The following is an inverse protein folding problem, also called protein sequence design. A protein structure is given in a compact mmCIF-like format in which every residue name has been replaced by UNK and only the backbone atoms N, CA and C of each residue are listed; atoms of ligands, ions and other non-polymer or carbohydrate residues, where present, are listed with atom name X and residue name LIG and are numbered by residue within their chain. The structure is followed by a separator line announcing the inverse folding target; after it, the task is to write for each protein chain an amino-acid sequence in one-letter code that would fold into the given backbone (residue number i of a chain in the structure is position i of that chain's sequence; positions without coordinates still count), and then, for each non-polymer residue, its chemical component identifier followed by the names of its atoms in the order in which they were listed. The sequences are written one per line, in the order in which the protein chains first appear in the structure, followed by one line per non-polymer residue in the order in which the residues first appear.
data_IF_520261745931
#
_entry.id   IF_520261745931
#
_cell.length_a   1.000
_cell.length_b   1.000
_cell.length_c   1.000
_cell.angle_alpha   90.00
_cell.angle_beta   90.00
_cell.angle_gamma   90.00
#
_symmetry.space_group_name_H-M   'P 1'
#
loop_
_entity.id
_entity.type
_entity.pdbx_description
1 polymer ?
#
# COMPACT_ATOMS: atom_id res chain seq x y z
N UNK A 1 9.35 19.34 -6.16
CA UNK A 1 7.87 19.18 -6.58
C UNK A 1 7.90 20.25 -7.92
N UNK A 2 7.30 19.40 -9.09
CA UNK A 2 6.22 20.51 -10.48
C UNK A 2 5.76 21.47 -10.07
N UNK A 3 5.19 22.44 -9.92
CA UNK A 3 4.14 22.51 -10.24
C UNK A 3 3.11 22.94 -11.29
N UNK A 4 2.72 21.51 -11.03
CA UNK A 4 1.51 20.47 -12.44
C UNK A 4 0.62 20.53 -11.44
N UNK A 5 -0.61 20.53 -12.19
CA UNK A 5 -2.05 19.54 -11.53
C UNK A 5 -2.14 18.48 -12.33
N UNK A 6 -2.33 17.32 -11.57
CA UNK A 6 -2.56 16.14 -12.10
C UNK A 6 -3.96 15.77 -11.84
N UNK A 7 -4.84 15.05 -12.30
CA UNK A 7 -6.05 14.71 -12.00
C UNK A 7 -6.27 13.60 -13.43
N UNK A 8 -7.56 12.81 -13.19
CA UNK A 8 -7.86 11.73 -13.57
C UNK A 8 -9.28 12.46 -14.66
N UNK A 9 -9.16 11.74 -15.85
CA UNK A 9 -10.70 12.04 -16.82
C UNK A 9 -11.02 10.64 -17.19
N UNK A 10 -12.43 10.30 -17.69
CA UNK A 10 -12.23 8.97 -18.39
C UNK A 10 -12.06 9.48 -20.31
N UNK A 11 -11.05 8.60 -21.00
CA UNK A 11 -11.17 8.68 -22.59
C UNK A 11 -11.71 7.36 -22.64
N UNK A 12 -11.59 7.56 -24.14
CA UNK A 12 -12.13 6.82 -24.98
C UNK A 12 -11.84 4.97 -24.94
N UNK A 13 -10.63 5.01 -24.20
CA UNK A 13 -10.29 3.57 -24.17
C UNK A 13 -10.10 2.91 -22.50
N UNK A 14 -10.20 4.16 -21.66
CA UNK A 14 -10.38 4.40 -20.23
C UNK A 14 -9.78 5.12 -19.68
N UNK A 15 -9.56 5.37 -17.80
CA UNK A 15 -9.33 6.25 -17.79
C UNK A 15 -7.27 6.77 -17.96
N UNK A 16 -8.01 8.25 -18.39
CA UNK A 16 -6.47 9.03 -18.39
C UNK A 16 -6.00 9.92 -16.93
N UNK A 17 -4.77 9.61 -16.78
CA UNK A 17 -3.82 10.43 -16.20
C UNK A 17 -3.48 11.52 -17.18
N UNK A 18 -3.46 12.81 -17.10
CA UNK A 18 -3.16 14.17 -16.97
C UNK A 18 -2.99 15.17 -16.50
N UNK A 19 -1.85 15.59 -16.72
CA UNK A 19 -1.16 16.75 -15.69
C UNK A 19 -1.45 18.08 -16.88
N UNK A 20 -1.52 19.49 -16.36
CA UNK A 20 -2.07 20.68 -16.66
C UNK A 20 -0.67 21.30 -15.95
N UNK A 21 0.05 22.31 -16.87
CA UNK A 21 0.70 23.19 -16.30
C UNK A 21 -0.17 24.29 -16.32
N UNK A 22 0.32 24.84 -14.82
CA UNK A 22 -1.20 25.79 -14.33
C UNK A 22 -0.43 27.50 -14.84
N UNK A 23 0.09 27.37 -15.35
CA UNK A 23 1.07 29.00 -16.19
C UNK A 23 0.38 28.77 -17.70
N UNK A 24 0.39 28.06 -18.49
CA UNK A 24 0.02 27.98 -19.97
C UNK A 24 -1.44 27.11 -20.20
N UNK A 25 -1.82 26.09 -19.61
CA UNK A 25 -2.93 25.74 -19.15
C UNK A 25 -2.73 24.73 -19.96
N UNK A 26 -1.33 24.09 -20.73
CA UNK A 26 -1.65 23.08 -21.24
C UNK A 26 -1.48 21.75 -21.01
N UNK A 27 -2.42 20.81 -21.45
CA UNK A 27 -2.88 19.46 -20.98
C UNK A 27 -2.21 18.51 -21.81
N UNK A 28 -0.95 17.55 -21.42
CA UNK A 28 -0.66 16.49 -21.46
C UNK A 28 -1.13 15.38 -20.77
N UNK A 29 -1.50 14.21 -21.97
CA UNK A 29 -1.99 12.73 -21.39
C UNK A 29 -0.86 11.96 -20.81
N UNK A 30 -0.76 11.93 -19.72
CA UNK A 30 0.69 10.78 -19.24
C UNK A 30 0.35 9.31 -19.20
N UNK A 31 -0.82 8.99 -18.98
CA UNK A 31 -1.14 7.39 -18.75
C UNK A 31 -2.45 7.39 -19.55
N UNK A 32 -2.97 7.05 -20.75
CA UNK A 32 -4.11 6.63 -21.71
C UNK A 32 -4.61 5.76 -21.22
N UNK A 33 -4.37 4.76 -20.03
CA UNK A 33 -4.89 4.03 -19.39
C UNK A 33 -4.65 3.30 -18.08
N UNK A 34 -4.99 4.39 -17.25
CA UNK A 34 -4.70 4.39 -16.09
C UNK A 34 -5.39 3.20 -15.46
N UNK A 35 -4.81 2.43 -15.04
CA UNK A 35 -5.68 0.71 -14.45
C UNK A 35 -6.71 1.57 -12.77
N UNK A 36 -7.58 0.93 -12.66
CA UNK A 36 -8.24 1.48 -11.60
C UNK A 36 -7.74 1.11 -10.26
N UNK A 37 -7.72 1.74 -9.41
CA UNK A 37 -7.44 1.81 -8.26
C UNK A 37 -6.72 3.12 -7.46
N UNK A 38 -6.08 2.83 -6.50
CA UNK A 38 -5.28 4.10 -5.47
C UNK A 38 -3.81 3.76 -6.73
N UNK A 39 -3.34 4.95 -6.63
CA UNK A 39 -1.76 5.62 -7.30
C UNK A 39 -1.37 6.72 -6.46
N UNK A 40 -0.13 6.55 -6.35
CA UNK A 40 0.65 7.33 -5.89
C UNK A 40 2.11 8.08 -6.89
N UNK A 41 2.82 8.96 -6.66
CA UNK A 41 4.01 9.57 -7.40
C UNK A 41 4.62 9.37 -6.85
N UNK A 42 6.18 9.24 -7.07
CA UNK A 42 7.18 9.07 -6.56
C UNK A 42 7.50 10.53 -6.22
N UNK A 43 7.87 11.21 -5.02
CA UNK A 43 8.83 12.63 -5.14
C UNK A 43 9.32 13.45 -6.03
N UNK A 44 9.80 12.35 -7.16
CA UNK A 44 10.75 13.13 -8.37
C UNK A 44 9.79 13.06 -9.04
N UNK A 45 8.41 12.76 -9.30
CA UNK A 45 7.43 12.35 -10.25
C UNK A 45 7.80 11.70 -11.53
N UNK A 46 8.83 11.05 -11.29
CA UNK A 46 9.27 9.92 -11.92
C UNK A 46 8.32 8.64 -12.88
N UNK A 47 8.30 8.22 -11.41
CA UNK A 47 7.58 6.79 -11.07
C UNK A 47 6.20 7.28 -10.78
N UNK A 48 5.02 6.30 -11.42
CA UNK A 48 3.85 6.26 -10.74
C UNK A 48 3.55 4.78 -10.15
N UNK A 49 3.48 4.91 -9.08
CA UNK A 49 3.18 3.05 -8.23
C UNK A 49 1.38 3.42 -7.86
N UNK A 50 1.39 2.13 -8.15
CA UNK A 50 -0.67 1.73 -8.43
C UNK A 50 -0.68 0.90 -7.71
N UNK A 51 -1.60 -0.17 -7.22
CA UNK A 51 -2.18 -1.15 -6.95
C UNK A 51 -3.17 -1.77 -8.70
N UNK A 52 -3.18 -3.13 -8.23
CA UNK A 52 -4.00 -3.77 -9.24
C UNK A 52 -4.31 -4.59 -8.58
N UNK A 53 -5.42 -5.12 -8.69
CA UNK A 53 -6.58 -6.26 -7.99
C UNK A 53 -6.50 -7.43 -9.19
N UNK A 54 -6.11 -8.41 -8.64
CA UNK A 54 -6.43 -9.70 -9.41
C UNK A 54 -7.30 -10.64 -8.87
N UNK A 55 -8.47 -11.05 -9.56
CA UNK A 55 -9.67 -11.68 -9.11
C UNK A 55 -9.05 -13.12 -8.72
N UNK A 56 -9.41 -13.87 -7.48
CA UNK A 56 -9.27 -15.09 -7.08
C UNK A 56 -9.62 -16.03 -8.28
N UNK A 57 -9.35 -17.42 -8.11
CA UNK A 57 -9.41 -18.51 -9.05
C UNK A 57 -11.43 -18.64 -8.55
N UNK A 58 -11.67 -18.46 -9.92
CA UNK A 58 -13.21 -18.82 -10.00
C UNK A 58 -13.98 -20.53 -10.33
N UNK A 59 -14.83 -20.85 -9.49
CA UNK A 59 -14.98 -22.24 -9.83
C UNK A 59 -16.32 -22.69 -9.75
N UNK A 60 -16.65 -22.32 -11.22
CA UNK A 60 -17.72 -22.54 -11.91
C UNK A 60 -18.74 -21.09 -12.25
N UNK A 61 -19.87 -20.81 -12.75
CA UNK A 61 -20.40 -20.13 -12.42
C UNK A 61 -21.39 -19.27 -11.63
N UNK A 62 -21.57 -20.41 -10.49
CA UNK A 62 -22.34 -19.96 -9.28
C UNK A 62 -22.14 -20.76 -8.17
N UNK A 63 -20.92 -21.36 -7.79
CA UNK A 63 -20.32 -22.55 -6.77
C UNK A 63 -18.91 -20.91 -6.49
N UNK A 64 -19.12 -21.46 -5.16
CA UNK A 64 -17.76 -20.69 -4.12
C UNK A 64 -17.34 -22.03 -3.41
N UNK A 65 -16.09 -22.03 -3.40
CA UNK A 65 -15.70 -23.36 -2.63
C UNK A 65 -14.87 -22.66 -1.28
N UNK A 66 -15.66 -23.09 -0.43
CA UNK A 66 -15.56 -22.44 0.84
C UNK A 66 -14.65 -23.39 1.74
N UNK A 67 -13.39 -22.86 1.97
CA UNK A 67 -12.28 -23.63 2.45
C UNK A 67 -11.85 -23.07 4.06
N UNK A 68 -12.54 -22.42 4.09
CA UNK A 68 -12.45 -21.48 5.87
C UNK A 68 -13.37 -20.28 5.67
N UNK A 69 -14.07 -19.85 6.95
CA UNK A 69 -14.81 -18.86 6.91
C UNK A 69 -14.66 -17.63 6.51
N UNK A 70 -14.02 -17.37 6.19
CA UNK A 70 -13.37 -15.99 5.14
C UNK A 70 -13.69 -16.30 4.05
N UNK A 71 -13.67 -17.00 3.26
CA UNK A 71 -14.34 -17.27 1.97
C UNK A 71 -15.80 -17.17 1.54
N UNK A 72 -16.36 -16.80 2.42
CA UNK A 72 -17.97 -16.64 2.53
C UNK A 72 -18.18 -14.85 2.25
N UNK A 73 -17.02 -14.28 2.20
CA UNK A 73 -16.78 -12.91 2.23
C UNK A 73 -16.41 -12.68 0.52
N UNK A 74 -17.41 -12.02 -0.52
CA UNK A 74 -17.10 -11.95 -1.76
C UNK A 74 -15.51 -11.55 -1.96
N UNK A 75 -14.85 -11.61 -3.08
CA UNK A 75 -13.68 -11.42 -3.15
C UNK A 75 -12.32 -11.44 -2.53
N UNK A 76 -12.91 -12.34 -1.01
CA UNK A 76 -11.73 -12.78 -0.38
C UNK A 76 -10.29 -13.62 -0.75
N UNK A 77 -10.61 -14.00 -1.83
CA UNK A 77 -9.09 -14.36 -2.65
C UNK A 77 -8.96 -13.64 -3.65
N UNK A 78 -9.25 -12.25 -3.89
CA UNK A 78 -8.75 -11.20 -4.73
C UNK A 78 -7.30 -10.89 -4.14
N UNK A 79 -6.66 -10.68 -4.99
CA UNK A 79 -5.10 -9.95 -4.36
C UNK A 79 -4.93 -8.60 -4.78
N UNK A 80 -4.33 -7.77 -4.21
CA UNK A 80 -3.97 -6.22 -4.94
C UNK A 80 -2.25 -6.45 -4.70
N UNK A 81 -1.95 -6.04 -5.94
CA UNK A 81 -0.38 -6.38 -5.90
C UNK A 81 0.11 -4.40 -6.43
N UNK A 82 1.21 -4.43 -6.10
CA UNK A 82 1.91 -3.15 -6.17
C UNK A 82 2.68 -2.75 -7.70
N UNK A 83 2.32 -2.24 -8.41
CA UNK A 83 3.23 -2.08 -10.32
C UNK A 83 3.75 -0.61 -9.92
N UNK A 84 4.83 -0.54 -11.14
CA UNK A 84 4.80 0.47 -11.10
C UNK A 84 5.16 0.94 -12.65
N UNK A 85 4.89 2.48 -12.93
CA UNK A 85 5.11 3.05 -14.30
C UNK A 85 5.58 3.74 -14.32
N UNK A 86 6.58 4.00 -15.41
CA UNK A 86 8.06 4.98 -15.42
C UNK A 86 7.29 5.61 -16.71
N UNK A 87 7.27 7.05 -16.30
CA UNK A 87 6.47 8.21 -16.66
C UNK A 87 7.23 8.78 -18.40
N UNK A 88 8.74 8.23 -18.29
CA UNK A 88 9.41 8.63 -19.37
C UNK A 88 9.25 7.62 -20.55
N UNK A 89 9.02 6.32 -20.20
CA UNK A 89 9.48 5.30 -20.44
C UNK A 89 8.18 4.80 -21.06
N UNK A 90 6.95 4.81 -20.65
CA UNK A 90 5.82 4.41 -20.26
C UNK A 90 5.55 2.52 -20.05
N UNK A 91 6.87 2.02 -19.87
CA UNK A 91 6.97 0.41 -19.19
C UNK A 91 6.47 0.29 -17.70
N UNK A 92 5.63 -0.60 -17.71
CA UNK A 92 4.93 -0.89 -16.49
C UNK A 92 5.70 -2.73 -15.69
N UNK A 93 5.69 -2.60 -14.56
CA UNK A 93 6.02 -3.66 -14.13
C UNK A 93 5.75 -4.10 -12.99
N UNK A 94 5.26 -5.41 -12.14
CA UNK A 94 4.92 -5.68 -11.21
C UNK A 94 6.08 -5.53 -10.19
N UNK A 95 5.84 -5.52 -8.95
CA UNK A 95 6.60 -5.01 -7.77
C UNK A 95 6.88 -6.26 -6.89
N UNK A 96 5.37 -6.47 -6.72
CA UNK A 96 5.09 -7.57 -4.91
C UNK A 96 4.13 -8.43 -5.86
N UNK A 97 4.85 -9.59 -4.98
CA UNK A 97 3.76 -10.90 -5.54
C UNK A 97 3.27 -12.02 -4.30
N UNK A 98 2.54 -13.00 -4.71
CA UNK A 98 2.56 -13.63 -3.39
C UNK A 98 1.40 -14.12 -3.12
N UNK A 99 0.70 -14.88 -1.87
CA UNK A 99 -0.59 -14.79 -1.48
C UNK A 99 -1.14 -14.25 -0.79
N UNK A 100 -0.87 -12.90 -0.11
CA UNK A 100 -1.26 -11.84 0.50
C UNK A 100 -1.44 -10.38 -0.21
N UNK A 101 -2.38 -9.70 0.19
CA UNK A 101 -2.40 -8.22 -0.22
C UNK A 101 -1.51 -7.69 -0.04
N UNK A 102 -0.79 -6.62 -0.84
CA UNK A 102 -0.22 -5.73 -0.77
C UNK A 102 -0.55 -4.35 -0.85
N UNK A 103 0.16 -2.90 0.16
CA UNK A 103 -0.20 -1.88 0.42
C UNK A 103 0.83 -1.02 0.60
N UNK A 104 0.94 0.27 -0.19
CA UNK A 104 1.94 0.81 -0.30
C UNK A 104 1.09 1.69 0.83
N UNK A 105 2.37 2.07 1.71
CA UNK A 105 2.60 3.23 2.91
C UNK A 105 2.91 4.17 2.68
N UNK A 106 4.16 4.30 2.05
CA UNK A 106 5.19 5.34 1.85
C UNK A 106 5.95 5.43 0.80
N UNK A 107 6.98 6.26 0.48
CA UNK A 107 7.72 6.22 -0.47
C UNK A 107 8.59 7.79 -0.01
N UNK A 108 9.90 7.04 -0.16
CA UNK A 108 10.76 8.12 0.44
C UNK A 108 11.14 9.56 -0.55
N UNK A 109 11.49 10.22 0.78
CA UNK A 109 11.71 11.42 0.21
C UNK A 109 12.68 11.68 -1.04
N UNK A 110 13.86 10.85 -1.70
CA UNK A 110 14.64 10.73 -2.36
C UNK A 110 14.08 9.88 -3.72
N UNK A 111 13.11 9.56 -3.16
CA UNK A 111 12.04 8.22 -4.60
C UNK A 111 12.42 6.57 -4.72
N UNK A 112 13.85 6.74 -3.63
CA UNK A 112 14.55 5.46 -3.93
C UNK A 112 13.79 4.11 -3.06
N UNK A 113 13.17 4.18 -2.41
CA UNK A 113 12.60 3.13 -1.35
C UNK A 113 11.31 3.75 -1.50
N UNK A 114 10.54 2.64 -1.17
CA UNK A 114 8.85 2.20 -1.18
C UNK A 114 9.01 1.33 0.31
N UNK A 115 8.15 1.53 0.94
CA UNK A 115 7.08 1.19 2.24
C UNK A 115 5.80 0.68 1.86
N UNK A 116 5.98 -0.70 1.93
CA UNK A 116 4.61 -1.60 1.97
C UNK A 116 4.43 -2.75 2.56
N UNK A 117 3.08 -2.54 3.40
CA UNK A 117 2.83 -4.00 3.84
C UNK A 117 2.04 -5.00 3.52
N UNK A 118 1.69 -6.11 4.04
CA UNK A 118 0.83 -7.31 3.84
C UNK A 118 0.33 -8.06 5.24
N UNK A 119 -0.82 -7.71 5.18
CA UNK A 119 -1.64 -8.33 6.64
C UNK A 119 -2.02 -9.60 6.02
N UNK A 120 -1.77 -10.24 6.90
CA UNK A 120 -2.14 -11.97 7.20
C UNK A 120 -3.69 -12.07 8.24
N UNK A 121 -4.17 -13.19 8.10
CA UNK A 121 -5.61 -13.58 9.06
C UNK A 121 -4.85 -14.41 10.12
N UNK A 122 -4.83 -14.33 11.55
CA UNK A 122 -5.25 -15.40 12.83
C UNK A 122 -6.27 -15.25 13.51
N UNK A 123 -7.13 -16.28 13.11
CA UNK A 123 -8.36 -16.74 13.61
C UNK A 123 -8.26 -16.63 15.02
N UNK A 124 -7.41 -17.45 15.74
CA UNK A 124 -6.90 -17.90 17.17
C UNK A 124 -6.71 -16.95 18.03
N UNK A 125 -6.25 -15.89 17.78
CA UNK A 125 -5.90 -15.15 18.89
C UNK A 125 -6.31 -13.09 17.95
N UNK A 126 -6.26 -12.22 19.15
CA UNK A 126 -6.99 -10.73 18.92
C UNK A 126 -5.30 -10.02 18.94
N UNK A 127 -5.32 -8.98 17.97
CA UNK A 127 -6.46 -8.96 16.80
C UNK A 127 -6.21 -10.16 16.01
N UNK A 128 -7.15 -10.18 15.02
CA UNK A 128 -6.91 -11.00 13.92
C UNK A 128 -6.28 -11.24 12.68
N UNK A 129 -5.76 -9.76 12.60
CA UNK A 129 -4.82 -8.81 11.66
C UNK A 129 -3.17 -8.93 12.23
N UNK A 130 -2.53 -9.45 11.32
CA UNK A 130 -0.83 -9.08 11.82
C UNK A 130 -0.44 -8.55 10.08
N UNK A 131 0.13 -7.78 10.80
CA UNK A 131 0.67 -6.78 9.72
C UNK A 131 2.48 -6.76 9.46
N UNK A 132 3.03 -7.15 8.67
CA UNK A 132 4.49 -6.66 8.10
C UNK A 132 4.43 -5.94 7.56
N UNK A 133 5.66 -5.47 7.57
CA UNK A 133 6.57 -4.24 7.25
C UNK A 133 7.50 -4.40 6.21
N UNK A 134 7.64 -4.23 4.66
CA UNK A 134 8.53 -4.26 4.01
C UNK A 134 9.57 -2.82 3.54
N UNK A 135 10.75 -3.00 3.27
CA UNK A 135 11.33 -1.73 2.45
C UNK A 135 11.71 -2.35 1.20
N UNK A 136 11.26 -1.73 -0.09
CA UNK A 136 11.94 -1.86 -1.15
C UNK A 136 12.73 -1.03 -2.07
N UNK A 137 13.62 -1.56 -2.02
CA UNK A 137 14.94 -0.67 -3.09
C UNK A 137 14.18 -0.39 -4.89
N UNK A 138 13.66 0.68 -4.77
CA UNK A 138 13.41 0.63 -6.47
C UNK A 138 14.35 0.68 -7.49
N UNK A 139 15.54 0.69 -7.02
CA UNK A 139 16.95 0.97 -7.54
C UNK A 139 17.29 -0.87 -8.33
N UNK A 140 17.18 -1.40 -6.70
CA UNK A 140 17.88 -2.86 -7.03
C UNK A 140 17.16 -3.68 -6.59
N UNK A 141 16.00 -3.87 -6.68
CA UNK A 141 14.85 -4.42 -6.07
C UNK A 141 15.11 -5.41 -4.79
N UNK A 142 16.19 -4.99 -4.30
CA UNK A 142 16.27 -5.57 -2.70
C UNK A 142 14.79 -5.02 -1.99
N UNK A 143 14.60 -6.14 -0.94
CA UNK A 143 13.50 -6.24 0.28
C UNK A 143 14.70 -6.46 1.02
N UNK A 144 13.98 -5.29 2.34
CA UNK A 144 14.84 -5.59 3.58
C UNK A 144 13.07 -5.62 4.82
N UNK A 145 12.90 -6.74 5.34
CA UNK A 145 12.11 -6.80 6.59
C UNK A 145 12.24 -6.24 7.44
N UNK A 146 11.11 -5.02 7.69
CA UNK A 146 11.15 -4.19 9.03
C UNK A 146 10.95 -4.62 10.03
N UNK A 147 9.62 -5.50 9.82
CA UNK A 147 8.83 -6.30 10.97
C UNK A 147 8.14 -7.68 10.53
N UNK A 148 7.72 -8.61 10.40
CA UNK A 148 6.66 -9.51 10.50
C UNK A 148 5.80 -9.52 11.63
N UNK A 149 4.33 -10.06 10.99
CA UNK A 149 3.52 -10.62 11.81
C UNK A 149 2.94 -9.45 13.25
N UNK A 150 3.62 -8.73 13.34
CA UNK A 150 3.31 -7.55 14.80
C UNK A 150 1.63 -7.04 14.74
N UNK A 151 0.87 -7.60 15.65
CA UNK A 151 -0.43 -7.25 15.96
C UNK A 151 -0.57 -5.63 16.32
N UNK A 152 -1.29 -5.14 15.86
CA UNK A 152 -1.98 -3.75 16.12
C UNK A 152 -0.93 -2.54 15.68
N UNK A 153 -0.33 -2.98 14.71
CA UNK A 153 0.30 -1.98 13.65
C UNK A 153 -0.74 -1.41 12.77
N UNK A 154 -0.91 -0.24 12.15
CA UNK A 154 -1.96 0.52 10.70
C UNK A 154 -0.98 0.39 9.77
N UNK A 155 0.48 1.59 10.45
CA UNK A 155 0.71 2.24 8.95
C UNK A 155 1.89 3.01 9.40
N UNK A 156 2.86 2.75 8.49
CA UNK A 156 4.46 3.74 9.02
C UNK A 156 4.69 4.59 7.39
N UNK A 157 5.35 5.50 8.01
CA UNK A 157 5.66 6.71 6.62
C UNK A 157 7.32 6.60 7.20
N UNK A 158 7.84 7.25 6.06
CA UNK A 158 9.53 8.11 6.60
C UNK A 158 9.57 8.91 7.10
N UNK A 159 10.44 9.24 8.02
CA UNK A 159 11.00 10.65 8.33
C UNK A 159 11.09 11.46 7.41
N UNK A 160 11.43 12.50 7.45
CA UNK A 160 11.76 13.43 6.25
C UNK A 160 12.93 13.52 5.52
N UNK A 161 14.16 13.19 6.64
CA UNK A 161 15.68 12.51 6.13
C UNK A 161 15.78 11.19 6.12
N UNK A 162 14.73 10.34 5.85
CA UNK A 162 14.80 8.98 5.64
C UNK A 162 15.16 7.98 6.61
N UNK A 163 15.76 8.20 7.91
CA UNK A 163 16.44 7.77 9.05
C UNK A 163 15.88 6.82 9.97
N UNK A 164 14.21 7.14 9.89
CA UNK A 164 13.21 6.82 10.63
C UNK A 164 12.04 6.25 10.08
N UNK A 165 10.85 5.69 11.50
CA UNK A 165 9.91 5.43 10.31
C UNK A 165 8.71 5.98 12.02
N UNK A 166 8.08 6.90 11.62
CA UNK A 166 6.91 7.24 12.18
C UNK A 166 5.32 6.01 11.83
N UNK A 167 5.17 5.61 13.04
CA UNK A 167 4.92 4.25 13.48
C UNK A 167 3.24 4.30 13.69
N UNK A 168 2.03 4.33 13.42
CA UNK A 168 1.05 3.99 13.73
C UNK A 168 0.13 3.40 13.97
N UNK A 169 -0.15 2.94 15.47
CA UNK A 169 -0.60 1.10 16.15
C UNK A 169 -1.06 1.65 17.08
N UNK A 170 -1.92 0.60 17.76
CA UNK A 170 -2.96 0.63 19.41
C UNK A 170 -1.47 0.11 20.11
N UNK A 171 -2.14 0.52 21.33
CA UNK A 171 -1.24 0.20 22.59
C UNK A 171 -0.74 -0.79 23.16
N UNK A 172 -1.06 -2.08 22.39
CA UNK A 172 0.00 -3.44 22.71
C UNK A 172 0.66 -3.30 21.08
N UNK A 173 0.78 -2.67 20.09
CA UNK A 173 2.22 -2.66 19.18
C UNK A 173 3.27 -2.88 20.18
N UNK A 174 3.99 -3.65 19.62
CA UNK A 174 5.34 -3.82 19.58
C UNK A 174 5.55 -4.44 21.08
N UNK A 175 4.92 -5.63 21.38
CA UNK A 175 4.92 -5.90 22.71
C UNK A 175 4.38 -4.86 23.97
N UNK A 176 3.78 -3.76 23.63
CA UNK A 176 3.08 -2.77 24.32
C UNK A 176 4.43 -1.75 24.95
N UNK A 177 5.48 -1.71 24.01
CA UNK A 177 6.25 -0.67 24.00
C UNK A 177 5.74 0.62 23.67
N UNK A 178 6.09 1.80 24.54
CA UNK A 178 5.31 3.34 24.68
C UNK A 178 3.72 3.06 25.28
N UNK A 179 3.28 1.96 26.08
CA UNK A 179 1.75 1.83 26.09
C UNK A 179 1.42 2.76 27.36
N UNK A 180 0.29 3.56 26.75
CA UNK A 180 -0.45 4.65 27.50
C UNK A 180 -1.66 4.33 28.51
N UNK A 181 -1.89 2.84 28.31
CA UNK A 181 -3.23 1.79 28.76
C UNK A 181 -3.27 1.92 30.29
N UNK A 182 -4.26 2.55 31.04
CA UNK A 182 -4.33 2.05 32.05
C UNK A 182 -4.39 0.84 32.75
N UNK A 183 -4.16 0.90 34.03
CA UNK A 183 -3.93 -0.54 34.19
C UNK A 183 -5.58 -1.03 34.54
N UNK A 184 -5.72 -2.90 33.94
CA UNK A 184 -6.86 -3.11 33.39
C UNK A 184 -7.70 -2.65 32.38
N UNK A 185 -7.31 -1.84 31.78
CA UNK A 185 -7.79 -1.62 30.29
C UNK A 185 -7.71 -3.10 29.55
N UNK A 186 -7.86 -3.54 28.68
CA UNK A 186 -8.21 -4.28 27.75
C UNK A 186 -7.41 -3.03 26.77
N UNK A 187 -6.56 -3.94 25.82
CA UNK A 187 -6.26 -3.50 24.49
C UNK A 187 -6.75 -3.36 23.41
N UNK A 188 -6.92 -2.30 22.65
CA UNK A 188 -8.01 -2.58 21.46
C UNK A 188 -7.35 -1.91 20.13
N UNK A 189 -8.32 -2.15 19.09
CA UNK A 189 -7.63 -0.57 18.18
C UNK A 189 -8.14 0.52 17.60
N UNK A 190 -8.95 1.00 18.62
CA UNK A 190 -9.35 2.02 18.99
C UNK A 190 -8.25 3.34 19.73
N UNK A 191 -7.47 2.48 20.06
CA UNK A 191 -6.41 3.52 21.11
C UNK A 191 -5.25 3.99 20.42
N UNK A 192 -5.17 4.52 19.33
CA UNK A 192 -3.97 4.77 18.52
C UNK A 192 -3.12 5.94 18.84
N UNK A 193 -1.73 5.24 18.91
CA UNK A 193 -0.16 6.23 19.24
C UNK A 193 0.35 6.04 18.18
N UNK A 194 1.19 6.81 18.70
CA UNK A 194 2.82 7.45 17.31
C UNK A 194 3.64 6.95 17.58
N UNK A 195 4.52 6.35 17.19
CA UNK A 195 5.93 5.62 17.76
C UNK A 195 7.06 6.35 16.46
N UNK A 196 7.84 6.52 16.77
CA UNK A 196 8.91 6.23 16.40
C UNK A 196 10.20 5.21 16.77
N UNK A 197 10.31 4.78 15.08
CA UNK A 197 10.95 3.25 14.99
C UNK A 197 12.33 4.19 14.35
#
# INVERSE_FOLDING_TARGET
KSNRLYYTRTGLDGTELVTVDPSTYQQTVLVPNLPKGRFVFTPDESTLLYTVEEEGPKEGTNLIRVLEPADRIPGFRDRSFIWRYDLKTGLYEQLTFGHTDTYINDISADSRYLLFSTSDRVYTSLPHSRNSLYKLDLQTMAIDTIWEKAPYVNQAAFSPDGKQLLVAGAGDAFDGIGRNIKQGQISNSYDGQLFLY
#
